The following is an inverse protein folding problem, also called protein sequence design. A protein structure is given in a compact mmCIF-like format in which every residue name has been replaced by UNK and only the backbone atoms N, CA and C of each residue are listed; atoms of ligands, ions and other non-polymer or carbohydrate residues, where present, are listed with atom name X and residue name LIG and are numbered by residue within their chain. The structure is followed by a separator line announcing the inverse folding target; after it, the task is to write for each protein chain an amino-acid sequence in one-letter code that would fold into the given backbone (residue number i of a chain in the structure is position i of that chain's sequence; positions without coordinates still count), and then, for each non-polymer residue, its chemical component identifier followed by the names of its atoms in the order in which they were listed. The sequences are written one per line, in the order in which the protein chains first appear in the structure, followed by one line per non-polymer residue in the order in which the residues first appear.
data_IF_267124938543
#
_entry.id   IF_267124938543
#
_cell.length_a   1.000
_cell.length_b   1.000
_cell.length_c   1.000
_cell.angle_alpha   90.00
_cell.angle_beta   90.00
_cell.angle_gamma   90.00
#
_symmetry.space_group_name_H-M   'P 1'
#
loop_
_entity.id
_entity.type
_entity.pdbx_description
1 polymer ?
#
# COMPACT_ATOMS: atom_id res chain seq x y z
N UNK A 1 35.07 -21.58 7.31
CA UNK A 1 33.90 -20.40 7.71
C UNK A 1 32.67 -20.81 6.46
N UNK A 2 31.75 -21.44 6.84
CA UNK A 2 31.21 -21.66 5.74
C UNK A 2 29.47 -20.64 5.93
N UNK A 3 29.36 -19.80 5.08
CA UNK A 3 28.19 -19.01 5.59
C UNK A 3 27.13 -19.54 4.72
N UNK A 4 26.03 -19.99 5.84
CA UNK A 4 25.08 -20.25 5.47
C UNK A 4 23.72 -19.25 5.28
N UNK A 5 23.25 -19.52 4.32
CA UNK A 5 21.83 -18.20 3.73
C UNK A 5 20.63 -18.75 4.44
N UNK A 6 20.20 -18.03 5.48
CA UNK A 6 19.31 -17.95 6.32
C UNK A 6 18.16 -17.56 5.46
N UNK A 7 17.14 -17.84 4.82
CA UNK A 7 15.97 -17.75 3.71
C UNK A 7 14.75 -17.22 4.77
N UNK A 8 15.12 -16.36 5.71
CA UNK A 8 14.02 -15.98 6.55
C UNK A 8 12.62 -15.33 5.34
N UNK A 9 11.76 -16.35 5.19
CA UNK A 9 10.46 -15.93 5.01
C UNK A 9 9.79 -15.39 5.94
N UNK A 10 9.98 -14.00 5.72
CA UNK A 10 9.11 -13.30 6.83
C UNK A 10 8.19 -12.47 5.55
N UNK A 11 7.03 -13.42 5.49
CA UNK A 11 6.49 -12.59 4.05
C UNK A 11 4.72 -12.01 4.72
N UNK A 12 4.72 -10.58 4.33
CA UNK A 12 3.68 -9.90 4.54
C UNK A 12 2.52 -11.07 4.72
N UNK A 13 1.02 -10.44 5.49
CA UNK A 13 0.16 -11.19 5.48
C UNK A 13 -0.52 -11.57 3.95
N UNK A 14 -0.76 -12.19 2.92
CA UNK A 14 -1.06 -12.43 1.37
C UNK A 14 -2.14 -11.76 1.45
N UNK A 15 -2.93 -11.04 2.32
CA UNK A 15 -4.17 -10.13 1.88
C UNK A 15 -3.24 -8.26 1.85
N UNK A 16 -2.31 -7.98 1.90
CA UNK A 16 -1.73 -7.07 1.93
C UNK A 16 -0.55 -7.02 0.39
N UNK A 17 -0.78 -8.26 -0.30
CA UNK A 17 -0.18 -8.51 -1.06
C UNK A 17 -0.93 -8.26 -2.79
N UNK A 18 -2.06 -8.43 -2.33
CA UNK A 18 -3.57 -8.61 -3.12
C UNK A 18 -3.17 -7.00 -3.97
N UNK A 19 -3.48 -7.62 -5.21
CA UNK A 19 -3.60 -5.61 -6.11
C UNK A 19 -4.22 -4.99 -5.27
N UNK A 20 -4.42 -4.00 -5.66
CA UNK A 20 -5.14 -2.80 -4.73
C UNK A 20 -6.10 -2.19 -6.12
N UNK A 21 -7.37 -2.50 -6.05
CA UNK A 21 -8.24 -2.12 -7.02
C UNK A 21 -9.22 -0.70 -6.90
N UNK A 22 -8.74 0.26 -7.47
CA UNK A 22 -9.21 1.45 -8.01
C UNK A 22 -10.68 1.32 -8.66
N UNK A 23 -11.92 1.94 -8.20
CA UNK A 23 -13.12 1.82 -8.49
C UNK A 23 -13.70 2.13 -10.37
N UNK A 24 -13.03 3.26 -10.52
CA UNK A 24 -13.00 3.82 -11.52
C UNK A 24 -11.63 4.42 -12.66
N UNK A 25 -11.38 3.55 -13.99
CA UNK A 25 -10.74 3.75 -14.38
C UNK A 25 -10.84 5.43 -15.49
N UNK A 26 -11.78 5.53 -15.72
CA UNK A 26 -12.29 6.46 -16.76
C UNK A 26 -12.54 7.58 -15.56
N UNK A 27 -12.70 8.66 -16.19
CA UNK A 27 -12.92 10.10 -15.48
C UNK A 27 -14.40 10.30 -15.23
N UNK A 28 -15.47 10.63 -14.71
CA UNK A 28 -16.63 11.23 -14.71
C UNK A 28 -16.86 11.57 -16.00
N UNK A 29 -18.34 11.48 -16.67
CA UNK A 29 -18.50 12.26 -17.71
C UNK A 29 -19.37 13.71 -17.21
N UNK A 30 -20.12 13.69 -16.12
CA UNK A 30 -20.63 14.94 -15.60
C UNK A 30 -20.30 15.23 -14.36
N UNK A 31 -20.40 16.42 -13.80
CA UNK A 31 -20.54 17.11 -12.58
C UNK A 31 -21.10 15.91 -11.29
N UNK A 32 -22.25 15.94 -11.08
CA UNK A 32 -22.96 14.86 -10.38
C UNK A 32 -22.19 13.44 -10.21
N UNK A 33 -21.98 13.04 -11.36
CA UNK A 33 -21.30 11.61 -11.76
C UNK A 33 -20.24 11.76 -10.70
N UNK A 34 -19.43 12.95 -10.81
CA UNK A 34 -18.03 13.20 -10.23
C UNK A 34 -18.26 12.99 -8.36
N UNK A 35 -19.51 14.10 -8.28
CA UNK A 35 -19.83 13.95 -6.92
C UNK A 35 -19.70 12.43 -5.95
N UNK A 36 -20.90 11.87 -6.82
CA UNK A 36 -20.81 10.66 -6.54
C UNK A 36 -20.01 9.20 -6.15
N UNK A 37 -19.13 9.54 -6.74
CA UNK A 37 -17.82 8.98 -7.58
C UNK A 37 -16.63 9.25 -6.37
N UNK A 38 -16.70 10.72 -5.71
CA UNK A 38 -15.23 11.24 -5.01
C UNK A 38 -15.35 10.31 -3.30
N UNK A 39 -16.78 10.30 -2.74
CA UNK A 39 -16.15 9.32 -1.97
C UNK A 39 -15.94 8.03 -1.95
N UNK A 40 -16.03 7.55 -2.43
CA UNK A 40 -16.22 5.85 -2.89
C UNK A 40 -14.52 5.88 -3.57
N UNK A 41 -14.36 6.88 -4.58
CA UNK A 41 -12.82 6.80 -5.02
C UNK A 41 -11.89 7.35 -3.72
N UNK A 42 -12.33 7.86 -2.92
CA UNK A 42 -11.27 8.20 -1.50
C UNK A 42 -11.08 7.16 -0.49
N UNK A 43 -12.45 6.45 -0.38
CA UNK A 43 -12.40 4.97 0.52
C UNK A 43 -11.38 3.81 0.00
N UNK A 44 -11.56 3.95 -1.20
CA UNK A 44 -11.06 3.01 -2.09
C UNK A 44 -9.45 2.93 -1.79
N UNK A 45 -8.60 4.00 -2.18
CA UNK A 45 -7.43 4.94 -2.29
C UNK A 45 -6.91 4.46 -0.26
N UNK A 46 -7.47 5.39 -0.07
CA UNK A 46 -6.95 4.99 1.70
C UNK A 46 -6.87 3.39 1.78
N UNK A 47 -7.57 2.65 1.99
CA UNK A 47 -7.64 1.09 2.10
C UNK A 47 -6.37 0.78 1.38
N UNK A 48 -6.14 1.72 0.26
CA UNK A 48 -4.83 0.89 -0.78
C UNK A 48 -3.45 1.21 0.15
N UNK A 49 -3.49 2.69 0.71
CA UNK A 49 -2.10 3.25 1.01
C UNK A 49 -2.16 2.62 2.30
N UNK A 50 -2.79 2.64 3.43
CA UNK A 50 -3.00 1.85 4.49
C UNK A 50 -2.48 0.67 4.29
N UNK A 51 -2.52 -0.44 2.91
CA UNK A 51 -2.01 -1.58 2.72
C UNK A 51 -0.50 -1.69 2.08
N UNK A 52 -0.25 -0.85 1.80
CA UNK A 52 1.19 -0.15 1.47
C UNK A 52 2.19 0.34 2.79
N UNK A 53 1.76 0.93 3.30
CA UNK A 53 1.91 1.24 5.15
C UNK A 53 1.99 -0.01 5.49
N UNK A 54 1.46 -0.65 5.56
CA UNK A 54 1.48 -2.24 6.05
C UNK A 54 2.73 -2.98 5.94
N UNK A 55 2.62 -2.80 4.48
CA UNK A 55 4.03 -3.48 4.00
C UNK A 55 5.93 -2.68 4.13
N UNK A 56 5.39 -1.23 4.32
CA UNK A 56 6.50 -0.85 4.57
C UNK A 56 7.06 -0.85 5.63
N UNK A 57 6.26 -1.21 7.10
CA UNK A 57 6.45 -1.73 8.27
C UNK A 57 7.03 -2.45 8.49
N UNK A 58 6.17 -3.79 7.97
CA UNK A 58 6.75 -5.09 7.75
C UNK A 58 8.08 -5.43 7.42
N UNK A 59 8.73 -4.57 6.07
CA UNK A 59 9.80 -5.02 5.54
C UNK A 59 10.98 -3.68 6.25
N UNK A 60 10.45 -3.03 7.38
CA UNK A 60 10.94 -2.04 8.02
C UNK A 60 11.47 -0.71 7.33
N UNK A 61 11.20 -0.41 6.38
CA UNK A 61 11.01 0.64 5.44
C UNK A 61 10.57 1.71 6.14
N UNK A 62 10.54 1.92 7.52
CA UNK A 62 9.52 2.53 8.50
C UNK A 62 11.29 4.07 8.94
N UNK A 63 12.34 3.38 9.17
CA UNK A 63 13.27 4.44 9.80
C UNK A 63 14.37 3.89 9.28
N UNK A 64 15.13 5.11 8.64
CA UNK A 64 16.46 5.58 8.85
C UNK A 64 16.64 6.34 7.67
N UNK A 65 16.74 7.68 8.38
CA UNK A 65 17.10 8.91 8.18
C UNK A 65 17.95 9.07 9.30
N UNK A 66 19.42 8.28 9.65
CA UNK A 66 20.10 8.98 10.87
C UNK A 66 20.62 10.05 10.48
N UNK A 67 20.05 11.03 11.11
CA UNK A 67 20.30 12.46 11.21
C UNK A 67 21.14 12.28 12.60
N UNK A 68 22.37 12.37 12.56
CA UNK A 68 23.88 11.99 13.33
C UNK A 68 23.58 13.42 13.78
N UNK A 69 23.10 13.94 15.67
CA UNK A 69 24.20 14.71 15.74
C UNK A 69 24.09 14.23 17.71
#
# INVERSE_FOLDING_TARGET
MVTEYQDRLIVPPSAYLVQCQIPFTSPPKTYGEAVLRDPVWLEAWRLCANQIQHLRRFYGYGGSVNTSN
#
